data_IF_442890507707
#
_entry.id   IF_442890507707
#
_cell.length_a   1.000
_cell.length_b   1.000
_cell.length_c   1.000
_cell.angle_alpha   90.00
_cell.angle_beta   90.00
_cell.angle_gamma   90.00
#
_symmetry.space_group_name_H-M   'P 1'
#
loop_
_entity.id
_entity.type
_entity.pdbx_description
1 polymer ?
#
# COMPACT_ATOMS: atom_id res chain seq x y z
N UNK A 1 3.85 -20.36 17.65
CA UNK A 1 3.37 -19.61 16.82
C UNK A 1 1.76 -19.67 17.09
N UNK A 2 0.75 -18.81 16.17
CA UNK A 2 -0.31 -18.92 16.76
C UNK A 2 -1.06 -19.56 15.61
N UNK A 3 -2.16 -19.94 15.34
CA UNK A 3 -2.84 -20.06 14.24
C UNK A 3 -3.18 -19.05 13.02
N UNK A 4 -3.24 -19.59 11.62
CA UNK A 4 -2.97 -18.36 10.36
C UNK A 4 -4.50 -17.68 11.08
N UNK A 5 -5.29 -18.44 11.19
CA UNK A 5 -7.07 -17.60 10.94
C UNK A 5 -6.67 -16.36 12.26
N UNK A 6 -6.17 -17.08 13.42
CA UNK A 6 -5.78 -16.25 14.69
C UNK A 6 -5.54 -14.52 14.74
N UNK A 7 -4.68 -14.49 13.48
CA UNK A 7 -3.58 -13.59 13.10
C UNK A 7 -4.53 -12.62 12.47
N UNK A 8 -5.13 -12.99 11.95
CA UNK A 8 -6.26 -11.74 11.15
C UNK A 8 -7.75 -11.43 12.48
N UNK A 9 -8.17 -10.13 12.08
CA UNK A 9 -9.10 -9.27 12.71
C UNK A 9 -10.37 -8.87 11.89
N UNK A 10 -11.69 -8.36 13.02
CA UNK A 10 -12.39 -7.75 12.23
C UNK A 10 -12.28 -6.40 12.06
N UNK A 11 -11.40 -5.48 13.10
CA UNK A 11 -11.66 -3.96 13.62
C UNK A 11 -9.99 -3.79 13.28
N UNK A 12 -10.11 -2.55 13.39
CA UNK A 12 -7.92 -1.95 13.03
C UNK A 12 -7.73 -1.79 14.71
N UNK A 13 -8.64 -1.46 15.44
CA UNK A 13 -8.37 -1.83 17.34
C UNK A 13 -8.02 -3.29 17.46
N UNK A 14 -8.59 -4.16 17.46
CA UNK A 14 -8.12 -5.47 17.33
C UNK A 14 -6.66 -6.10 16.61
N UNK A 15 -6.30 -5.50 15.47
CA UNK A 15 -5.58 -5.79 14.40
C UNK A 15 -4.51 -5.07 15.16
N UNK A 16 -4.30 -3.99 15.61
CA UNK A 16 -3.51 -3.14 16.45
C UNK A 16 -2.86 -4.20 17.63
N UNK A 17 -4.04 -4.20 18.39
CA UNK A 17 -3.33 -4.82 19.27
C UNK A 17 -2.93 -6.51 19.26
N UNK A 18 -3.40 -7.28 18.25
CA UNK A 18 -2.61 -8.52 17.97
C UNK A 18 -1.05 -7.50 17.62
N UNK A 19 -1.21 -6.90 16.78
CA UNK A 19 0.58 -6.10 16.23
C UNK A 19 1.63 -6.66 17.54
N UNK A 20 0.40 -5.15 18.35
CA UNK A 20 1.56 -4.40 19.55
C UNK A 20 1.60 -6.04 20.41
N UNK A 21 0.97 -7.04 20.22
CA UNK A 21 1.46 -8.29 21.29
C UNK A 21 1.57 -9.01 20.54
N UNK A 22 2.13 -9.17 18.94
CA UNK A 22 3.09 -10.01 18.41
C UNK A 22 4.44 -9.31 18.63
N UNK A 23 4.49 -7.99 18.37
CA UNK A 23 5.71 -7.46 18.90
C UNK A 23 6.30 -7.90 20.12
N UNK A 24 5.43 -7.75 21.29
CA UNK A 24 5.75 -8.05 22.77
C UNK A 24 6.39 -9.87 22.72
N UNK A 25 5.70 -10.58 22.08
CA UNK A 25 5.62 -12.31 21.70
C UNK A 25 7.14 -12.51 21.10
N UNK A 26 7.75 -11.08 20.25
CA UNK A 26 8.92 -11.25 19.55
C UNK A 26 9.97 -10.76 20.40
N UNK A 27 9.75 -9.77 20.81
CA UNK A 27 10.71 -9.07 22.09
C UNK A 27 11.36 -7.99 21.32
N UNK A 28 10.25 -6.99 20.53
CA UNK A 28 10.66 -5.96 19.82
C UNK A 28 10.00 -4.98 20.20
N UNK A 29 10.91 -4.05 20.37
CA UNK A 29 10.43 -2.43 20.33
C UNK A 29 9.50 -2.26 19.79
N UNK A 30 8.20 -1.21 19.81
CA UNK A 30 7.04 -0.99 18.77
C UNK A 30 7.42 0.49 18.72
N UNK A 31 8.32 1.82 17.86
CA UNK A 31 7.74 3.10 17.43
C UNK A 31 6.34 3.00 17.26
N UNK A 32 5.73 4.12 17.78
CA UNK A 32 4.34 4.28 17.47
C UNK A 32 4.34 5.56 17.29
N UNK A 33 3.55 6.28 15.82
CA UNK A 33 3.34 7.35 14.97
C UNK A 33 1.95 7.49 15.73
N UNK A 34 1.61 8.25 16.57
CA UNK A 34 0.01 8.30 17.01
C UNK A 34 -0.64 9.58 15.64
N UNK A 35 -1.56 8.61 15.07
CA UNK A 35 -2.58 9.89 14.10
C UNK A 35 -3.14 11.21 15.13
N UNK A 36 -3.60 11.88 14.33
CA UNK A 36 -4.01 13.20 15.28
C UNK A 36 -5.70 13.02 15.45
N UNK A 37 -6.08 12.37 14.35
CA UNK A 37 -7.42 11.99 14.69
C UNK A 37 -8.06 10.59 15.53
N UNK A 38 -8.97 10.44 15.60
CA UNK A 38 -9.52 9.23 16.25
C UNK A 38 -10.24 8.54 14.69
N UNK A 39 -10.46 6.52 15.51
CA UNK A 39 -11.03 5.95 14.58
C UNK A 39 -12.25 5.59 14.81
N UNK A 40 -12.88 4.82 13.53
CA UNK A 40 -14.53 5.08 13.30
C UNK A 40 -15.42 5.16 14.75
N UNK A 41 -14.60 3.95 15.94
CA UNK A 41 -15.13 3.92 16.80
C UNK A 41 -14.59 4.61 18.33
N UNK A 42 -14.02 5.60 18.10
CA UNK A 42 -13.47 6.22 18.61
C UNK A 42 -12.11 5.77 19.12
N UNK A 43 -11.41 4.74 18.46
CA UNK A 43 -10.19 4.15 19.17
C UNK A 43 -8.70 5.17 18.54
N UNK A 44 -7.67 4.75 19.59
CA UNK A 44 -6.41 5.98 19.19
C UNK A 44 -5.69 5.02 17.98
N UNK A 45 -5.56 6.11 16.52
CA UNK A 45 -4.96 5.84 15.91
C UNK A 45 -3.49 5.67 15.39
N UNK A 46 -2.70 4.60 14.98
CA UNK A 46 -1.52 4.86 14.70
C UNK A 46 -0.99 4.65 13.54
N UNK A 47 0.45 4.52 13.24
CA UNK A 47 1.28 4.04 12.36
C UNK A 47 2.30 3.46 13.35
N UNK A 48 2.56 2.15 13.84
CA UNK A 48 3.07 1.44 14.65
C UNK A 48 4.36 0.23 13.70
N UNK A 49 5.78 0.68 14.55
CA UNK A 49 6.88 0.48 13.91
C UNK A 49 7.70 -0.54 14.52
N UNK A 50 8.21 -1.41 14.29
CA UNK A 50 8.54 -2.66 14.66
C UNK A 50 9.94 -3.00 13.72
N UNK A 51 11.20 -2.79 14.07
CA UNK A 51 12.45 -3.40 14.04
C UNK A 51 12.81 -4.69 14.17
N UNK A 52 12.90 -6.07 13.59
CA UNK A 52 13.80 -7.19 13.41
C UNK A 52 14.68 -7.77 13.32
N UNK A 53 15.84 -7.02 13.93
CA UNK A 53 17.50 -7.42 13.53
C UNK A 53 17.70 -5.77 14.41
N UNK A 54 19.25 -5.81 13.73
CA UNK A 54 19.98 -4.26 14.30
C UNK A 54 19.90 -3.18 13.68
N UNK A 55 19.87 -2.45 13.98
CA UNK A 55 19.43 -0.97 13.58
C UNK A 55 20.65 -0.38 12.68
N UNK A 56 21.68 -1.16 12.10
CA UNK A 56 23.13 -1.06 11.26
C UNK A 56 22.77 -1.52 10.05
N UNK A 57 21.96 -3.02 10.22
CA UNK A 57 21.67 -3.77 9.05
C UNK A 57 21.53 -3.72 7.79
N UNK A 58 22.71 -3.78 6.93
CA UNK A 58 22.80 -3.96 5.91
C UNK A 58 22.00 -4.06 4.74
N UNK A 59 21.19 -5.18 5.35
CA UNK A 59 20.46 -5.72 4.45
C UNK A 59 18.77 -5.85 5.20
N UNK A 60 17.64 -5.19 4.27
CA UNK A 60 16.40 -4.52 4.85
C UNK A 60 15.53 -4.99 3.97
N UNK A 61 14.72 -5.69 4.61
CA UNK A 61 13.47 -6.11 3.82
C UNK A 61 11.90 -5.30 4.67
N UNK A 62 11.64 -4.67 3.95
CA UNK A 62 10.27 -3.34 4.68
C UNK A 62 8.81 -4.07 4.12
N UNK A 63 8.28 -4.72 5.30
CA UNK A 63 6.67 -5.07 5.05
C UNK A 63 5.47 -4.05 5.75
N UNK A 64 5.17 -3.54 4.75
CA UNK A 64 4.33 -2.29 4.91
C UNK A 64 2.52 -3.55 4.49
N UNK A 65 1.24 -2.81 5.45
CA UNK A 65 0.65 -2.86 5.52
C UNK A 65 -0.53 -1.50 5.12
N UNK A 66 -2.19 -2.01 4.62
CA UNK A 66 -3.17 -0.73 5.14
C UNK A 66 -2.45 0.20 4.15
N UNK A 67 -1.55 0.08 3.07
CA UNK A 67 -1.56 1.94 2.02
C UNK A 67 -2.86 2.00 1.64
N UNK A 68 -3.57 0.95 0.97
CA UNK A 68 -5.25 1.01 1.11
C UNK A 68 -5.52 0.31 2.74
N UNK A 69 -6.45 1.99 3.24
CA UNK A 69 -6.62 1.31 4.77
C UNK A 69 -7.70 0.10 4.61
N UNK A 70 -8.83 -0.20 4.21
CA UNK A 70 -9.33 -1.10 3.77
C UNK A 70 -8.44 -2.75 3.69
N UNK A 71 -7.65 -2.78 3.19
CA UNK A 71 -6.88 -3.89 2.29
C UNK A 71 -5.59 -4.37 3.87
N UNK A 72 -5.70 -3.27 5.18
CA UNK A 72 -5.04 -2.97 6.28
C UNK A 72 -5.63 -4.47 7.05
N UNK A 73 -6.91 -5.39 6.71
CA UNK A 73 -6.96 -6.32 7.99
C UNK A 73 -6.64 -7.74 7.01
N UNK A 74 -6.36 -7.73 6.01
CA UNK A 74 -5.41 -8.93 5.13
C UNK A 74 -3.99 -8.75 5.86
N UNK A 75 -3.41 -7.27 5.31
CA UNK A 75 -1.88 -7.05 5.40
C UNK A 75 -1.64 -7.15 6.90
N UNK A 76 -2.29 -6.79 7.87
CA UNK A 76 -2.04 -6.69 9.41
C UNK A 76 -1.75 -7.97 9.79
N UNK A 77 -2.95 -9.02 9.24
CA UNK A 77 -2.70 -10.43 9.85
C UNK A 77 -1.36 -11.17 9.22
N UNK A 78 -1.35 -10.66 8.07
CA UNK A 78 -0.08 -11.47 7.71
C UNK A 78 1.18 -11.17 8.68
N UNK A 79 1.30 -9.18 9.08
CA UNK A 79 1.96 -9.11 10.03
C UNK A 79 2.21 -9.71 11.38
N UNK A 80 0.97 -9.89 11.82
CA UNK A 80 0.72 -11.08 13.00
C UNK A 80 1.18 -11.91 13.00
N UNK A 81 1.19 -12.55 12.13
CA UNK A 81 1.12 -14.29 12.49
C UNK A 81 3.03 -14.70 11.94
N UNK A 82 3.65 -13.43 11.22
CA UNK A 82 4.54 -13.30 10.64
C UNK A 82 6.10 -12.92 12.26
N UNK A 83 5.29 -12.08 13.26
CA UNK A 83 5.96 -11.66 14.06
C UNK A 83 5.73 -12.98 15.78
N UNK A 84 4.83 -13.92 15.40
CA UNK A 84 5.12 -15.08 15.76
C UNK A 84 5.40 -16.84 15.61
N UNK A 85 5.94 -16.18 13.91
CA UNK A 85 6.15 -17.83 13.33
C UNK A 85 8.55 -17.21 13.76
N UNK A 86 8.87 -17.92 14.72
CA UNK A 86 10.23 -17.72 15.25
C UNK A 86 10.82 -18.54 13.81
N UNK A 87 10.33 -19.55 12.90
CA UNK A 87 11.46 -20.14 12.28
C UNK A 87 11.67 -19.21 11.16
N UNK A 88 10.46 -18.18 10.52
CA UNK A 88 10.66 -16.83 9.36
C UNK A 88 11.75 -16.00 10.16
N UNK A 89 11.52 -15.98 11.50
CA UNK A 89 12.37 -14.70 12.32
C UNK A 89 13.59 -15.69 12.04
N UNK A 90 14.46 -16.74 12.62
CA UNK A 90 15.60 -17.01 12.71
C UNK A 90 16.10 -17.37 11.11
N UNK A 91 15.29 -17.64 10.01
CA UNK A 91 15.88 -17.54 8.86
C UNK A 91 16.26 -15.86 8.40
N UNK A 92 15.13 -15.20 8.75
CA UNK A 92 15.94 -14.55 7.94
C UNK A 92 17.24 -13.34 8.61
N UNK A 93 17.30 -13.86 10.15
CA UNK A 93 18.39 -13.23 11.27
C UNK A 93 19.56 -14.30 10.45
N UNK A 94 19.29 -15.45 10.24
CA UNK A 94 20.48 -16.28 9.36
C UNK A 94 20.87 -15.68 8.48
N UNK A 95 20.20 -15.16 7.46
CA UNK A 95 20.33 -14.56 6.28
C UNK A 95 21.36 -13.13 6.33
N UNK A 96 21.06 -12.34 7.98
CA UNK A 96 21.52 -11.16 7.68
C UNK A 96 20.82 -10.05 7.31
N UNK A 97 19.12 -10.62 7.55
CA UNK A 97 18.27 -9.40 6.88
C UNK A 97 17.72 -9.19 8.41
N UNK A 98 17.61 -7.79 8.38
CA UNK A 98 16.47 -7.07 9.50
C UNK A 98 15.13 -7.16 8.75
N UNK A 99 14.30 -6.99 9.32
CA UNK A 99 12.68 -7.07 9.20
C UNK A 99 12.19 -5.48 9.59
N UNK A 100 11.40 -4.83 9.04
CA UNK A 100 11.28 -3.50 9.35
C UNK A 100 9.40 -3.95 8.93
N UNK A 101 8.78 -3.94 10.08
CA UNK A 101 7.20 -3.88 9.81
C UNK A 101 6.67 -2.79 9.97
N UNK A 102 5.89 -2.09 9.00
CA UNK A 102 5.01 -1.32 9.43
C UNK A 102 3.77 -1.31 9.65
N UNK A 103 2.98 -1.36 10.59
CA UNK A 103 1.89 -1.44 10.85
C UNK A 103 0.80 -0.10 10.54
N UNK A 104 0.21 -0.28 9.38
CA UNK A 104 -0.97 0.60 9.13
C UNK A 104 -0.56 1.81 8.63
N UNK A 105 -0.15 1.85 7.42
CA UNK A 105 0.32 3.20 6.58
C UNK A 105 -1.20 4.49 6.48
N UNK A 106 -2.20 3.84 6.49
CA UNK A 106 -3.37 4.47 6.40
C UNK A 106 -4.15 4.12 7.35
N UNK A 107 -3.54 4.40 8.79
CA UNK A 107 -4.58 3.84 9.88
C UNK A 107 -5.91 4.48 9.95
N UNK A 108 -6.33 5.70 9.78
CA UNK A 108 -7.58 6.10 9.11
C UNK A 108 -8.83 5.37 8.00
N UNK A 109 -7.90 5.03 7.66
CA UNK A 109 -8.82 4.01 6.43
C UNK A 109 -8.74 2.74 7.03
N UNK A 110 -8.19 2.45 7.47
CA UNK A 110 -8.05 0.99 7.83
C UNK A 110 -9.24 1.01 9.38
N UNK A 111 -9.55 1.66 9.90
CA UNK A 111 -10.27 1.96 10.94
C UNK A 111 -11.98 1.83 10.62
N UNK A 112 -11.59 2.99 9.36
CA UNK A 112 -13.26 3.39 8.69
C UNK A 112 -13.78 2.25 7.38
N UNK A 113 -12.93 1.41 7.23
CA UNK A 113 -12.61 0.14 6.08
C UNK A 113 -12.73 1.25 4.28
N UNK A 114 -12.12 2.18 4.30
CA UNK A 114 -11.72 2.90 3.17
C UNK A 114 -10.63 2.46 2.79
N UNK A 115 -10.72 2.75 1.20
CA UNK A 115 -9.13 2.28 0.78
C UNK A 115 -8.46 3.77 0.65
N UNK A 116 -9.14 5.02 1.24
CA UNK A 116 -8.25 6.64 1.11
C UNK A 116 -8.59 7.10 2.70
N UNK A 117 -7.48 7.98 2.37
CA UNK A 117 -7.41 8.60 4.20
C UNK A 117 -8.42 9.52 4.57
N UNK A 118 -7.99 10.28 5.95
CA UNK A 118 -9.23 11.28 6.16
C UNK A 118 -9.30 12.42 5.26
N UNK A 119 -8.59 12.73 3.87
CA UNK A 119 -8.45 13.76 3.32
C UNK A 119 -9.14 13.32 2.19
N UNK A 120 -9.99 11.79 1.73
CA UNK A 120 -10.50 11.30 0.72
C UNK A 120 -8.66 10.95 -0.21
N UNK A 121 -7.77 10.76 0.21
CA UNK A 121 -6.61 10.70 -0.61
C UNK A 121 -6.31 9.04 -0.88
N UNK A 122 -5.89 8.82 -2.46
CA UNK A 122 -5.39 7.59 -2.31
C UNK A 122 -4.13 7.44 -1.92
N UNK A 123 -3.63 7.01 -0.58
CA UNK A 123 -2.26 7.41 -0.16
C UNK A 123 -1.20 6.61 -1.36
N UNK A 124 -1.45 5.36 -2.17
CA UNK A 124 -0.82 5.18 -3.40
C UNK A 124 -0.61 6.19 -4.38
N UNK A 125 -0.96 7.39 -4.70
CA UNK A 125 -0.82 8.06 -5.35
C UNK A 125 -0.74 9.57 -4.68
N UNK A 126 0.21 9.23 -3.56
CA UNK A 126 0.08 10.76 -2.76
C UNK A 126 1.81 11.12 -2.68
N UNK A 127 2.57 10.02 -3.50
CA UNK A 127 3.86 10.41 -3.52
C UNK A 127 4.88 10.67 -4.60
N UNK A 128 3.96 12.09 -5.29
CA UNK A 128 4.21 12.77 -6.47
C UNK A 128 5.09 14.61 -5.65
N UNK A 129 5.72 14.71 -6.70
CA UNK A 129 6.64 15.81 -6.07
C UNK A 129 5.42 17.39 -6.40
N UNK A 130 5.11 17.44 -4.73
CA UNK A 130 4.73 18.77 -5.09
C UNK A 130 5.03 20.12 -4.88
N UNK A 131 6.11 20.06 -5.73
CA UNK A 131 6.88 20.86 -5.93
C UNK A 131 6.60 21.61 -7.38
N UNK A 132 6.49 20.64 -8.09
CA UNK A 132 6.18 20.37 -9.62
C UNK A 132 4.94 20.63 -10.26
N UNK A 133 3.97 21.45 -10.88
CA UNK A 133 2.99 20.98 -11.21
C UNK A 133 2.20 19.62 -11.08
N UNK A 134 1.06 19.41 -11.22
CA UNK A 134 0.30 18.02 -10.64
C UNK A 134 -0.05 17.33 -11.90
N UNK A 135 0.35 16.28 -11.62
CA UNK A 135 -0.42 15.54 -13.18
C UNK A 135 -1.61 15.85 -13.43
N UNK A 136 -2.15 15.89 -14.71
CA UNK A 136 -3.32 16.19 -15.60
C UNK A 136 -4.18 14.63 -15.74
N UNK A 137 -5.07 14.10 -15.48
CA UNK A 137 -5.75 12.93 -16.31
C UNK A 137 -7.15 13.34 -17.18
N UNK A 138 -6.62 13.79 -18.26
CA UNK A 138 -7.92 14.12 -19.09
C UNK A 138 -9.03 12.88 -18.93
N UNK A 139 -8.78 11.72 -19.16
CA UNK A 139 -9.62 10.97 -19.55
C UNK A 139 -9.94 10.78 -18.72
N UNK A 140 -9.85 10.52 -17.22
CA UNK A 140 -10.71 10.80 -15.62
C UNK A 140 -11.46 11.90 -15.70
N UNK A 141 -11.15 13.40 -16.16
CA UNK A 141 -11.93 14.46 -16.27
C UNK A 141 -13.15 14.20 -16.94
N UNK A 142 -13.33 13.27 -18.05
CA UNK A 142 -14.33 13.11 -19.22
C UNK A 142 -14.96 12.09 -18.57
N UNK A 143 -14.85 11.16 -17.68
CA UNK A 143 -15.19 10.21 -17.07
C UNK A 143 -15.67 10.61 -15.42
N UNK A 144 -15.56 11.65 -14.77
CA UNK A 144 -15.66 12.15 -13.37
C UNK A 144 -16.92 12.26 -13.59
N UNK A 145 -17.98 12.92 -14.19
CA UNK A 145 -19.56 12.80 -13.96
C UNK A 145 -19.93 11.35 -14.12
N UNK A 146 -19.83 10.81 -15.23
CA UNK A 146 -20.23 9.41 -15.14
C UNK A 146 -19.99 8.15 -13.75
N UNK A 147 -18.82 8.21 -13.51
CA UNK A 147 -18.26 7.74 -12.22
C UNK A 147 -18.96 8.02 -11.10
N UNK A 148 -18.92 9.22 -10.57
CA UNK A 148 -19.99 9.96 -9.20
C UNK A 148 -21.41 10.59 -9.60
N UNK A 149 -22.01 9.92 -10.40
CA UNK A 149 -23.53 10.50 -10.96
C UNK A 149 -24.39 11.56 -9.63
N UNK A 150 -24.67 12.43 -9.73
CA UNK A 150 -25.56 13.09 -8.71
C UNK A 150 -26.98 11.91 -8.15
N UNK A 151 -27.46 11.04 -8.95
CA UNK A 151 -28.34 9.92 -8.43
C UNK A 151 -27.49 9.07 -8.65
N UNK A 152 -27.91 8.49 -7.43
CA UNK A 152 -27.54 7.20 -7.09
C UNK A 152 -29.06 6.31 -6.40
N UNK A 153 -29.31 4.85 -7.38
CA UNK A 153 -27.80 4.39 -8.30
C UNK A 153 -27.91 5.02 -9.73
N UNK A 154 -27.14 4.68 -10.19
CA UNK A 154 -27.17 5.08 -11.91
C UNK A 154 -27.99 4.62 -12.28
N UNK A 155 -28.35 6.02 -13.38
CA UNK A 155 -29.72 5.33 -14.42
C UNK A 155 -29.14 4.98 -15.35
N UNK A 156 -29.65 4.16 -16.58
CA UNK A 156 -29.79 3.54 -17.42
C UNK A 156 -29.31 4.77 -18.57
N UNK A 157 -29.53 5.41 -18.66
CA UNK A 157 -28.30 6.74 -19.60
C UNK A 157 -27.13 6.86 -19.21
N UNK A 158 -26.78 7.01 -17.82
CA UNK A 158 -24.99 7.35 -17.33
C UNK A 158 -24.39 5.76 -17.46
N UNK A 159 -25.37 4.44 -17.98
CA UNK A 159 -24.69 2.97 -17.84
C UNK A 159 -23.94 2.73 -19.09
N UNK A 160 -25.19 3.43 -20.10
CA UNK A 160 -24.76 3.53 -21.63
C UNK A 160 -23.97 4.69 -21.79
N UNK A 161 -23.64 5.57 -20.97
CA UNK A 161 -22.87 6.29 -21.71
C UNK A 161 -20.95 6.36 -21.08
N UNK A 162 -21.36 5.08 -20.01
CA UNK A 162 -19.93 4.83 -19.28
C UNK A 162 -19.57 3.09 -20.48
N UNK A 163 -20.41 2.62 -21.71
CA UNK A 163 -20.33 1.82 -22.09
C UNK A 163 -20.17 2.28 -23.77
N UNK A 164 -20.47 3.11 -23.88
CA UNK A 164 -20.46 4.11 -25.01
C UNK A 164 -18.90 4.28 -25.28
N UNK A 165 -18.20 5.00 -23.57
CA UNK A 165 -17.30 5.56 -23.87
C UNK A 165 -16.03 4.20 -23.47
N UNK A 166 -16.24 3.20 -22.91
CA UNK A 166 -15.57 1.94 -23.02
C UNK A 166 -15.61 1.54 -24.85
N UNK A 167 -16.29 1.43 -25.24
CA UNK A 167 -16.33 0.93 -26.88
C UNK A 167 -15.60 2.09 -27.83
N UNK A 168 -15.34 3.11 -27.34
CA UNK A 168 -15.14 3.86 -28.33
C UNK A 168 -13.39 3.99 -27.70
N UNK A 169 -13.00 3.35 -26.69
CA UNK A 169 -11.66 4.09 -26.00
C UNK A 169 -10.86 2.41 -25.63
N UNK A 170 -11.53 1.30 -25.35
CA UNK A 170 -11.34 0.06 -24.98
C UNK A 170 -11.53 0.05 -23.57
N UNK A 171 -11.49 -1.09 -22.80
CA UNK A 171 -11.98 -1.45 -21.42
C UNK A 171 -10.58 -1.15 -20.74
N UNK A 172 -9.27 -1.38 -21.36
CA UNK A 172 -8.01 -0.87 -20.95
C UNK A 172 -7.51 0.70 -20.44
N UNK A 173 -7.92 1.01 -22.05
CA UNK A 173 -7.92 2.69 -21.52
C UNK A 173 -9.01 2.80 -20.22
N UNK A 174 -10.01 2.30 -20.24
CA UNK A 174 -10.91 3.01 -18.98
C UNK A 174 -10.32 2.51 -17.51
N UNK A 175 -9.48 1.40 -17.70
CA UNK A 175 -9.13 0.77 -16.12
C UNK A 175 -7.81 2.04 -16.13
N UNK A 176 -6.90 2.55 -17.00
CA UNK A 176 -5.70 3.18 -16.74
C UNK A 176 -6.42 4.54 -16.13
N UNK A 177 -7.88 5.15 -16.87
CA UNK A 177 -8.25 6.15 -16.58
C UNK A 177 -8.40 6.77 -14.95
N UNK A 178 -9.10 5.52 -14.88
CA UNK A 178 -9.63 5.44 -13.26
C UNK A 178 -8.33 5.27 -12.32
N UNK A 179 -8.04 4.16 -12.66
CA UNK A 179 -6.84 3.54 -11.58
C UNK A 179 -5.50 4.27 -11.68
N UNK A 180 -5.57 5.24 -12.47
CA UNK A 180 -3.92 5.81 -12.91
C UNK A 180 -3.80 7.00 -11.92
N UNK A 181 -4.51 7.59 -10.99
CA UNK A 181 -4.92 8.50 -10.06
C UNK A 181 -4.97 10.00 -11.03
N UNK A 182 -5.46 10.75 -10.16
CA UNK A 182 -5.97 12.07 -10.82
C UNK A 182 -6.04 13.45 -9.45
N UNK A 183 -5.85 13.96 -9.83
CA UNK A 183 -5.48 15.66 -9.02
C UNK A 183 -6.29 16.70 -8.95
N UNK A 184 -7.50 16.55 -9.82
CA UNK A 184 -8.21 17.43 -10.80
C UNK A 184 -9.74 17.39 -9.67
N UNK A 185 -10.34 16.40 -8.83
CA UNK A 185 -11.24 16.35 -8.51
C UNK A 185 -11.29 15.88 -7.01
N UNK A 186 -11.15 16.42 -6.05
CA UNK A 186 -11.15 16.23 -4.68
C UNK A 186 -11.92 14.86 -3.92
N UNK A 187 -13.42 15.02 -4.83
CA UNK A 187 -14.37 14.21 -4.42
C UNK A 187 -13.92 12.73 -5.20
N UNK A 188 -13.39 12.55 -6.09
CA UNK A 188 -13.19 12.04 -7.30
C UNK A 188 -12.36 10.58 -6.65
N UNK A 189 -12.79 9.77 -7.73
CA UNK A 189 -12.09 7.94 -6.98
C UNK A 189 -10.32 8.52 -7.68
N UNK A 190 -9.36 7.67 -6.25
CA UNK A 190 -8.13 7.78 -7.06
C UNK A 190 -7.42 9.10 -6.60
N UNK A 191 -7.90 9.88 -6.20
CA UNK A 191 -8.04 11.14 -6.01
C UNK A 191 -6.43 11.23 -4.80
N UNK A 192 -5.20 11.49 -5.93
CA UNK A 192 -3.79 12.05 -5.11
C UNK A 192 -3.43 12.76 -4.39
N UNK A 193 -4.17 13.65 -4.22
CA UNK A 193 -4.76 14.95 -3.16
C UNK A 193 -3.66 16.19 -3.42
N UNK A 194 -3.85 17.40 -2.55
CA UNK A 194 -3.23 18.64 -3.24
C UNK A 194 -1.72 19.01 -2.49
N UNK A 195 -1.25 18.02 -1.56
CA UNK A 195 -0.61 18.26 -0.54
C UNK A 195 0.31 16.61 0.08
N UNK A 196 1.46 16.16 0.53
CA UNK A 196 1.79 15.37 1.60
C UNK A 196 0.86 14.85 2.28
N UNK A 197 0.13 13.62 2.30
CA UNK A 197 -0.86 13.71 3.82
C UNK A 197 -0.12 13.60 4.62
N UNK A 198 -0.77 13.27 6.04
CA UNK A 198 0.61 12.99 7.38
C UNK A 198 0.68 11.55 6.80
N UNK A 199 0.02 10.32 6.03
CA UNK A 199 0.72 9.14 5.94
C UNK A 199 2.15 8.84 5.36
N UNK A 200 1.76 10.17 4.38
CA UNK A 200 3.66 10.74 3.59
C UNK A 200 3.97 10.41 4.27
N UNK A 201 3.91 12.06 4.84
CA UNK A 201 4.84 12.21 5.62
C UNK A 201 5.72 11.49 7.02
N UNK A 202 4.71 10.76 7.55
CA UNK A 202 5.24 9.24 9.05
C UNK A 202 6.17 8.66 8.16
N UNK A 203 5.65 8.38 7.36
CA UNK A 203 6.32 6.89 6.17
C UNK A 203 7.56 7.57 5.96
N UNK A 204 7.62 8.61 5.15
CA UNK A 204 9.20 9.50 5.48
C UNK A 204 9.65 9.09 6.17
N UNK A 205 9.69 9.70 7.57
CA UNK A 205 10.00 9.67 8.85
C UNK A 205 10.90 8.72 9.08
N UNK A 206 9.50 8.11 8.88
CA UNK A 206 9.97 6.15 9.24
C UNK A 206 11.10 5.48 8.12
N UNK A 207 11.23 5.69 6.72
CA UNK A 207 12.43 5.72 6.09
C UNK A 207 13.43 6.16 6.52
N UNK A 208 13.66 7.64 6.66
CA UNK A 208 15.01 8.22 7.18
C UNK A 208 15.67 7.82 8.14
N UNK A 209 14.73 7.08 9.34
CA UNK A 209 15.38 6.77 10.46
C UNK A 209 15.56 5.02 10.51
N UNK A 210 15.01 4.37 9.72
CA UNK A 210 15.13 3.11 9.93
C UNK A 210 15.98 2.30 8.85
N UNK A 211 16.03 3.16 7.24
CA UNK A 211 16.26 2.48 5.77
C UNK A 211 17.89 3.05 5.36
N UNK A 212 18.46 4.08 6.12
CA UNK A 212 19.20 4.78 5.57
C UNK A 212 20.62 4.34 5.64
N UNK A 213 20.51 3.24 6.56
CA UNK A 213 22.12 2.62 6.39
C UNK A 213 22.03 1.08 5.70
N UNK A 214 20.97 0.83 4.98
CA UNK A 214 20.33 -0.35 3.82
C UNK A 214 21.12 -0.23 2.59
N UNK A 215 22.37 -1.31 2.43
CA UNK A 215 22.74 -1.23 1.03
C UNK A 215 21.94 -1.97 -0.03
N UNK A 216 21.29 -2.69 0.37
CA UNK A 216 20.33 -3.81 0.33
C UNK A 216 18.78 -3.76 0.51
N UNK A 217 17.58 -3.31 -0.21
CA UNK A 217 16.36 -2.76 0.70
C UNK A 217 15.61 -3.85 -0.47
N UNK A 218 14.59 -4.71 0.03
CA UNK A 218 13.50 -5.48 -0.23
C UNK A 218 12.23 -4.60 0.34
N UNK A 219 11.11 -4.48 -0.77
CA UNK A 219 9.77 -4.24 0.04
C UNK A 219 8.72 -5.35 -0.86
N UNK A 220 8.12 -5.63 0.65
CA UNK A 220 6.75 -6.23 0.24
C UNK A 220 5.52 -5.35 0.95
N UNK A 221 4.62 -4.67 0.10
CA UNK A 221 3.45 -4.02 0.30
C UNK A 221 2.44 -4.74 0.06
N UNK A 222 1.23 -5.15 1.55
CA UNK A 222 0.38 -5.99 1.29
C UNK A 222 -1.04 -5.18 0.89
N UNK A 223 -1.36 -5.80 -0.15
CA UNK A 223 -2.57 -5.37 -1.02
C UNK A 223 -3.50 -6.53 -0.91
N UNK A 224 -5.05 -6.40 -1.12
CA UNK A 224 -5.79 -7.37 -1.67
C UNK A 224 -6.93 -6.41 -2.59
N UNK A 225 -8.05 -6.94 -3.18
CA UNK A 225 -8.89 -6.39 -4.03
C UNK A 225 -8.71 -6.64 -5.06
N UNK A 226 -7.81 -7.15 -5.99
CA UNK A 226 -6.96 -7.22 -7.60
C UNK A 226 -7.22 -8.96 -7.71
N UNK A 227 -7.76 -9.64 -8.83
CA UNK A 227 -7.29 -10.79 -8.95
C UNK A 227 -8.52 -11.99 -8.27
N UNK A 228 -8.51 -13.53 -8.90
CA UNK A 228 -9.17 -14.54 -8.34
C UNK A 228 -9.22 -14.64 -6.45
N UNK A 229 -10.22 -14.86 -6.33
CA UNK A 229 -10.11 -15.30 -4.98
C UNK A 229 -9.52 -16.21 -4.17
N UNK A 230 -8.37 -16.11 -3.23
CA UNK A 230 -7.52 -17.18 -2.79
C UNK A 230 -6.26 -17.36 -3.69
N UNK A 231 -6.18 -16.13 -4.87
CA UNK A 231 -4.74 -16.17 -5.31
C UNK A 231 -4.04 -15.36 -5.12
N UNK A 232 -2.77 -15.23 -4.57
CA UNK A 232 -1.39 -14.48 -4.38
C UNK A 232 -0.65 -14.14 -5.58
N UNK A 233 -0.99 -12.57 -5.85
CA UNK A 233 -0.06 -12.45 -7.28
C UNK A 233 0.97 -11.18 -6.88
N UNK A 234 2.32 -11.69 -7.23
CA UNK A 234 3.62 -10.67 -7.20
C UNK A 234 3.59 -10.04 -7.74
N UNK A 235 2.97 -8.42 -7.59
CA UNK A 235 3.79 -7.57 -8.52
C UNK A 235 4.77 -6.39 -8.30
N UNK A 236 5.65 -6.76 -9.23
CA UNK A 236 6.36 -5.63 -9.24
C UNK A 236 6.44 -3.98 -9.24
N UNK A 237 6.63 -3.66 -8.50
CA UNK A 237 6.31 -2.07 -8.28
C UNK A 237 7.71 -1.67 -7.69
N UNK A 238 8.50 -0.79 -8.49
CA UNK A 238 9.25 0.03 -8.69
C UNK A 238 9.44 0.99 -9.71
N UNK A 239 10.75 1.45 -10.31
CA UNK A 239 11.13 2.17 -11.46
C UNK A 239 11.07 1.09 -12.75
N UNK A 240 11.22 1.52 -13.64
CA UNK A 240 10.64 0.74 -14.63
C UNK A 240 12.54 0.06 -14.99
N UNK A 241 12.96 -0.67 -14.57
CA UNK A 241 14.35 -1.30 -14.11
C UNK A 241 14.69 -2.47 -14.91
N UNK A 242 15.27 -2.99 -15.41
CA UNK A 242 15.33 -4.48 -15.56
C UNK A 242 16.36 -5.23 -14.86
N UNK A 243 17.03 -4.38 -14.57
CA UNK A 243 17.83 -5.33 -13.75
C UNK A 243 16.90 -5.50 -12.20
N UNK A 244 16.43 -4.09 -11.87
CA UNK A 244 15.56 -4.32 -10.46
C UNK A 244 14.85 -5.58 -10.45
N UNK A 245 14.12 -5.50 -11.97
CA UNK A 245 12.94 -6.79 -12.45
C UNK A 245 13.68 -8.39 -12.34
N UNK A 246 14.83 -8.38 -12.63
CA UNK A 246 15.58 -9.63 -13.03
C UNK A 246 16.01 -10.24 -11.45
N UNK A 247 16.43 -9.30 -10.64
CA UNK A 247 16.46 -9.37 -9.47
C UNK A 247 15.07 -9.70 -8.59
N UNK A 248 14.35 -9.10 -8.80
CA UNK A 248 12.81 -9.88 -8.03
C UNK A 248 12.02 -10.94 -8.80
N UNK A 249 12.32 -11.11 -10.01
CA UNK A 249 12.37 -12.72 -10.52
C UNK A 249 13.30 -13.96 -9.68
N UNK A 250 14.63 -13.38 -9.71
CA UNK A 250 15.46 -14.10 -8.99
C UNK A 250 15.16 -14.82 -7.05
N UNK A 251 14.80 -13.38 -6.66
CA UNK A 251 14.09 -13.56 -5.50
C UNK A 251 12.91 -14.17 -5.23
N UNK A 252 11.61 -14.08 -5.63
CA UNK A 252 10.41 -14.79 -5.87
C UNK A 252 9.91 -14.56 -6.80
N UNK A 253 10.10 -15.09 -8.08
CA UNK A 253 9.83 -15.35 -9.34
C UNK A 253 9.69 -17.00 -9.44
N UNK A 254 10.27 -18.12 -8.26
CA UNK A 254 10.77 -19.45 -9.15
C UNK A 254 9.37 -20.00 -8.88
N UNK A 255 8.32 -19.95 -8.20
CA UNK A 255 6.94 -20.65 -8.64
C UNK A 255 6.46 -20.22 -9.78
N UNK A 256 6.30 -18.57 -9.84
CA UNK A 256 5.76 -17.97 -11.19
C UNK A 256 6.35 -16.95 -11.20
N UNK A 257 6.37 -16.19 -12.08
CA UNK A 257 7.06 -14.97 -12.58
C UNK A 257 6.29 -14.06 -11.98
N UNK A 258 7.53 -13.17 -11.34
CA UNK A 258 6.56 -11.67 -11.01
C UNK A 258 6.15 -10.81 -12.14
N UNK A 259 4.95 -10.45 -11.87
CA UNK A 259 4.26 -9.32 -13.14
C UNK A 259 4.58 -8.00 -13.05
N UNK A 260 4.47 -7.78 -14.19
CA UNK A 260 5.10 -5.92 -14.02
C UNK A 260 3.52 -5.20 -14.44
N UNK A 261 3.72 -3.61 -13.82
CA UNK A 261 2.81 -2.79 -14.14
C UNK A 261 3.22 -2.02 -15.32
N UNK A 262 4.60 -2.32 -16.18
CA UNK A 262 5.68 -1.53 -17.26
C UNK A 262 5.13 -3.02 -18.68
N UNK A 263 4.60 -3.98 -18.79
CA UNK A 263 4.73 -4.94 -19.64
C UNK A 263 3.41 -5.77 -20.10
N UNK A 264 2.53 -5.14 -19.19
CA UNK A 264 1.11 -5.30 -19.04
C UNK A 264 0.74 -7.15 -18.67
N UNK A 265 1.70 -7.52 -17.99
CA UNK A 265 1.33 -8.91 -17.28
C UNK A 265 0.99 -8.84 -16.09
N UNK A 266 1.14 -7.93 -15.43
CA UNK A 266 0.03 -7.60 -14.17
C UNK A 266 -1.72 -7.16 -14.22
N UNK A 267 -1.85 -7.67 -13.06
CA UNK A 267 -3.75 -6.87 -12.70
C UNK A 267 -3.77 -5.36 -12.92
N UNK A 268 -2.77 -5.33 -12.58
CA UNK A 268 -2.72 -3.69 -12.10
C UNK A 268 -2.30 -2.51 -13.28
N UNK A 269 -2.57 -1.48 -13.28
CA UNK A 269 -2.30 -0.58 -14.74
C UNK A 269 -1.22 -0.31 -14.34
N UNK A 270 -0.42 0.50 -15.35
CA UNK A 270 0.54 1.71 -15.23
C UNK A 270 0.01 3.11 -13.80
N UNK A 271 0.41 3.83 -13.07
CA UNK A 271 0.12 3.94 -11.91
C UNK A 271 0.91 5.64 -11.34
N UNK A 272 0.67 6.51 -10.94
CA UNK A 272 1.59 7.90 -10.46
C UNK A 272 1.04 8.51 -9.23
N UNK A 273 2.57 8.50 -8.63
CA UNK A 273 2.65 9.09 -7.15
C UNK A 273 2.89 8.05 -6.27
N UNK A 274 3.10 6.80 -7.00
CA UNK A 274 3.42 5.58 -6.06
C UNK A 274 4.04 5.43 -4.94
N UNK A 275 3.83 5.10 -3.98
CA UNK A 275 4.84 5.16 -2.11
C UNK A 275 6.23 4.50 -2.38
N UNK A 276 6.48 3.57 -3.32
CA UNK A 276 7.55 2.90 -3.45
C UNK A 276 8.90 4.11 -3.60
N UNK A 277 8.40 5.22 -4.27
CA UNK A 277 9.18 6.19 -4.58
C UNK A 277 10.05 7.05 -3.59
N UNK A 278 9.19 6.77 -2.14
CA UNK A 278 9.54 7.51 -1.58
C UNK A 278 11.07 6.60 -1.00
N UNK A 279 11.32 5.38 -1.39
CA UNK A 279 12.62 4.97 -1.19
C UNK A 279 13.59 5.46 -1.65
N UNK A 280 13.88 5.93 -3.19
CA UNK A 280 14.80 6.44 -3.47
C UNK A 280 14.99 7.58 -3.35
N UNK A 281 13.91 8.39 -2.25
CA UNK A 281 13.92 9.88 -2.10
C UNK A 281 14.75 9.93 -0.64
N UNK A 282 14.38 9.36 0.21
CA UNK A 282 14.73 9.08 1.90
C UNK A 282 16.16 7.66 1.88
N UNK A 283 15.95 7.00 1.25
CA UNK A 283 17.40 5.80 1.33
C UNK A 283 18.08 5.87 -0.06
N UNK A 284 19.40 6.91 -0.02
CA UNK A 284 20.26 6.94 -0.74
C UNK A 284 21.35 6.00 -0.56
#
# INVERSE_FOLDING_TARGET
MIGVVEAFSDSYAQARQKFLSGCVAANLAVDAHPHPLKGRDGEALAMDVALDGPADAKRLLVVTSACHGVEGYCGSGVQVFALHDAEWRDKARAAGVAVLYVHALNPHGFSHRRRVTQENVDLNRNFVDYTQPLPVNAAYAGLHPLLLPTEWPPSPANQAAIEAWIGQHGITAYQAAISGGQYQFEDGLFFGGKAPTWSNRTFRQVLKTHAQQAQRLAWIDLHTGLGPSGIGERIFACKDDKEAYARANAWWGQASPVTSIYDGSSTSAFLTGLMWGAMYEECP
#
